data_IF_507597351643
#
_entry.id   IF_507597351643
#
_cell.length_a   1.000
_cell.length_b   1.000
_cell.length_c   1.000
_cell.angle_alpha   90.00
_cell.angle_beta   90.00
_cell.angle_gamma   90.00
#
_symmetry.space_group_name_H-M   'P 1'
#
loop_
_entity.id
_entity.type
_entity.pdbx_description
1 polymer ?
#
# COMPACT_ATOMS: atom_id res chain seq x y z
N UNK A 1 -38.96 18.33 -25.27
CA UNK A 1 -37.97 17.62 -25.22
C UNK A 1 -37.73 17.56 -24.65
N UNK A 2 -37.12 15.99 -23.93
CA UNK A 2 -36.32 15.48 -22.58
C UNK A 2 -34.84 15.68 -22.79
N UNK A 3 -34.45 16.40 -21.78
CA UNK A 3 -33.07 16.87 -21.37
C UNK A 3 -32.72 15.42 -20.14
N UNK A 4 -31.70 14.59 -20.93
CA UNK A 4 -31.09 13.43 -20.24
C UNK A 4 -30.15 14.29 -19.47
N UNK A 5 -30.60 14.18 -17.90
CA UNK A 5 -29.25 14.64 -17.06
C UNK A 5 -28.21 13.56 -17.02
N UNK A 6 -27.36 13.46 -16.96
CA UNK A 6 -26.11 12.42 -17.11
C UNK A 6 -25.73 12.49 -15.70
N UNK A 7 -26.24 11.33 -14.83
CA UNK A 7 -25.62 10.97 -13.42
C UNK A 7 -24.20 11.25 -12.90
N UNK A 8 -23.76 12.36 -12.68
CA UNK A 8 -22.61 12.74 -11.75
C UNK A 8 -21.70 10.93 -11.31
N UNK A 9 -20.92 10.52 -11.86
CA UNK A 9 -20.01 9.34 -11.81
C UNK A 9 -19.18 9.80 -10.61
N UNK A 10 -19.11 8.67 -10.08
CA UNK A 10 -17.60 9.28 -8.90
C UNK A 10 -16.21 8.90 -9.43
N UNK A 11 -15.48 9.33 -8.87
CA UNK A 11 -13.84 9.38 -9.64
C UNK A 11 -13.45 8.17 -8.83
N UNK A 12 -12.78 7.09 -10.30
CA UNK A 12 -12.16 5.66 -10.30
C UNK A 12 -11.20 5.88 -10.00
N UNK A 13 -9.72 7.18 -9.96
CA UNK A 13 -8.67 7.05 -10.18
C UNK A 13 -8.44 8.28 -8.73
N UNK A 14 -6.95 7.95 -8.44
CA UNK A 14 -6.64 8.84 -7.14
C UNK A 14 -6.36 10.58 -7.27
N UNK A 15 -6.03 10.51 -9.14
CA UNK A 15 -5.52 12.05 -9.46
C UNK A 15 -6.98 12.83 -10.16
N UNK A 16 -7.99 12.05 -10.17
CA UNK A 16 -9.27 12.54 -9.93
C UNK A 16 -10.07 12.70 -9.19
N UNK A 17 -9.63 11.92 -7.87
CA UNK A 17 -10.39 12.11 -7.06
C UNK A 17 -9.84 13.82 -5.78
N UNK A 18 -8.58 13.14 -5.68
CA UNK A 18 -7.88 14.59 -5.41
C UNK A 18 -7.74 15.69 -5.81
N UNK A 19 -8.36 16.15 -7.21
CA UNK A 19 -8.33 17.07 -7.82
C UNK A 19 -10.18 17.50 -7.24
N UNK A 20 -10.42 16.78 -7.27
CA UNK A 20 -12.16 17.04 -6.56
C UNK A 20 -11.90 17.09 -5.11
N UNK A 21 -11.30 16.74 -3.99
CA UNK A 21 -11.15 17.29 -2.94
C UNK A 21 -10.63 18.37 -2.76
N UNK A 22 -9.56 18.81 -3.84
CA UNK A 22 -8.58 19.75 -3.61
C UNK A 22 -9.86 21.27 -3.44
N UNK A 23 -9.96 20.66 -4.75
CA UNK A 23 -11.05 22.13 -5.18
C UNK A 23 -12.20 22.14 -4.09
N UNK A 24 -12.88 21.32 -3.87
CA UNK A 24 -13.97 21.62 -2.86
C UNK A 24 -13.25 22.24 -1.53
N UNK A 25 -12.02 21.69 -1.51
CA UNK A 25 -11.43 22.23 -0.22
C UNK A 25 -10.88 23.56 -0.13
N UNK A 26 -10.41 24.14 -1.41
CA UNK A 26 -10.06 25.44 -1.68
C UNK A 26 -11.32 26.28 -1.92
N UNK A 27 -12.94 25.54 -2.36
CA UNK A 27 -13.78 26.45 -2.31
C UNK A 27 -14.55 26.83 -0.75
N UNK A 28 -14.39 26.17 0.42
CA UNK A 28 -15.01 25.75 1.53
C UNK A 28 -13.80 26.76 1.83
N UNK A 29 -12.40 26.76 2.09
CA UNK A 29 -11.73 27.84 2.70
C UNK A 29 -11.95 29.20 2.40
N UNK A 30 -11.67 29.34 1.05
CA UNK A 30 -11.72 30.65 0.25
C UNK A 30 -13.19 31.61 0.55
N UNK A 31 -14.01 30.91 0.59
CA UNK A 31 -15.55 31.33 0.54
C UNK A 31 -15.94 32.01 1.51
N UNK A 32 -16.49 33.36 1.46
CA UNK A 32 -16.46 34.83 3.37
C UNK A 32 -17.83 34.02 3.40
N UNK A 33 -18.54 33.86 2.76
CA UNK A 33 -20.15 33.54 3.05
C UNK A 33 -20.75 31.90 2.42
N UNK A 34 -20.47 30.09 3.49
CA UNK A 34 -20.85 29.33 2.29
C UNK A 34 -22.13 29.48 2.20
N UNK A 35 -22.19 28.88 0.86
CA UNK A 35 -23.30 28.27 0.40
C UNK A 35 -23.66 27.06 1.07
N UNK A 36 -24.81 27.72 1.92
CA UNK A 36 -25.78 26.88 3.04
C UNK A 36 -26.58 25.70 1.96
N UNK A 37 -27.26 26.12 0.48
CA UNK A 37 -27.83 24.96 0.45
C UNK A 37 -26.83 23.96 -0.19
N UNK A 38 -25.93 24.09 -0.84
CA UNK A 38 -24.88 23.17 -1.57
C UNK A 38 -23.78 22.71 -0.63
N UNK A 39 -23.94 23.18 0.62
CA UNK A 39 -22.99 22.93 1.79
C UNK A 39 -22.71 20.85 1.86
N UNK A 40 -23.60 20.47 2.18
CA UNK A 40 -23.60 19.41 2.96
C UNK A 40 -23.30 18.32 1.23
N UNK A 41 -23.96 18.73 -0.22
CA UNK A 41 -23.20 18.11 -1.02
C UNK A 41 -21.91 18.22 -1.59
N UNK A 42 -20.91 19.51 -0.99
CA UNK A 42 -20.00 19.69 -1.74
C UNK A 42 -19.06 18.65 -0.47
N UNK A 43 -19.55 19.00 0.77
CA UNK A 43 -19.00 17.97 1.81
C UNK A 43 -19.03 16.51 1.67
N UNK A 44 -20.14 15.88 1.41
CA UNK A 44 -20.55 14.58 0.63
C UNK A 44 -19.74 13.86 0.08
N UNK A 45 -19.53 15.25 -1.68
CA UNK A 45 -18.54 14.92 -2.36
C UNK A 45 -17.25 14.61 -1.91
N UNK A 46 -16.36 15.51 -1.42
CA UNK A 46 -15.29 15.47 -0.89
C UNK A 46 -15.27 14.35 0.07
N UNK A 47 -15.92 13.69 1.43
CA UNK A 47 -16.02 12.87 1.56
C UNK A 47 -15.90 11.36 0.69
N UNK A 48 -16.47 11.35 -0.23
CA UNK A 48 -16.62 10.16 -1.65
C UNK A 48 -14.95 10.40 -2.01
N UNK A 49 -14.77 11.58 -2.24
CA UNK A 49 -13.39 11.53 -3.08
C UNK A 49 -12.15 11.51 -2.22
N UNK A 50 -12.53 11.81 -0.68
CA UNK A 50 -11.31 11.10 0.06
C UNK A 50 -10.99 9.75 0.05
N UNK A 51 -12.24 9.08 0.31
CA UNK A 51 -12.27 7.36 0.68
C UNK A 51 -11.78 7.06 -0.67
N UNK A 52 -11.68 7.53 -1.76
CA UNK A 52 -10.89 7.10 -3.06
C UNK A 52 -9.35 7.35 -2.86
N UNK A 53 -9.50 8.33 -2.51
CA UNK A 53 -7.57 8.53 -2.33
C UNK A 53 -6.80 7.65 -0.99
N UNK A 54 -7.67 7.48 0.05
CA UNK A 54 -7.58 7.11 1.04
C UNK A 54 -7.25 5.41 0.44
N UNK A 55 -8.43 4.26 -0.34
CA UNK A 55 -8.41 3.01 -0.72
C UNK A 55 -7.19 2.72 -1.67
N UNK A 56 -6.56 3.72 -2.34
CA UNK A 56 -5.83 3.88 -2.93
C UNK A 56 -4.11 3.90 -2.81
N UNK A 57 -3.95 4.82 -1.64
CA UNK A 57 -3.02 4.76 -0.58
C UNK A 57 -2.48 3.29 -0.39
N UNK A 58 -3.66 2.96 0.64
CA UNK A 58 -3.51 1.57 1.47
C UNK A 58 -2.92 0.29 0.72
N UNK A 59 -4.06 0.63 -0.97
CA UNK A 59 -3.33 -0.58 -1.50
C UNK A 59 -1.99 -0.67 -2.01
N UNK A 60 -1.52 0.82 -2.07
CA UNK A 60 0.10 1.08 -2.19
C UNK A 60 1.06 0.45 -1.37
N UNK A 61 0.39 1.07 -0.41
CA UNK A 61 1.45 0.53 1.04
C UNK A 61 1.27 -1.27 0.97
N UNK A 62 0.42 -1.85 0.60
CA UNK A 62 0.10 -2.68 0.82
C UNK A 62 1.21 -3.33 -0.40
N UNK A 63 1.11 -3.06 -1.41
CA UNK A 63 2.12 -3.52 -2.33
C UNK A 63 3.14 -3.39 -2.26
N UNK A 64 4.08 -2.24 -1.26
CA UNK A 64 4.99 -1.82 -1.17
C UNK A 64 5.98 -2.61 0.15
N UNK A 65 5.08 -3.16 1.18
CA UNK A 65 5.00 -4.18 2.08
C UNK A 65 5.25 -5.27 1.26
N UNK A 66 4.47 -6.10 0.69
CA UNK A 66 4.79 -7.34 0.09
C UNK A 66 6.01 -7.10 -0.87
N UNK A 67 6.19 -6.36 -1.59
CA UNK A 67 7.66 -6.23 -2.51
C UNK A 67 8.70 -6.22 -1.42
N UNK A 68 8.64 -6.13 -0.29
CA UNK A 68 9.33 -5.59 0.57
C UNK A 68 10.14 -6.94 1.90
N UNK A 69 8.73 -7.84 2.03
CA UNK A 69 8.87 -8.78 2.66
C UNK A 69 9.30 -9.91 1.45
N UNK A 70 8.52 -9.83 0.56
CA UNK A 70 9.17 -11.65 -0.63
C UNK A 70 11.33 -11.01 -0.55
N UNK A 71 11.61 -10.01 -0.87
CA UNK A 71 13.16 -9.98 -0.59
C UNK A 71 13.69 -10.40 0.61
N UNK A 72 12.97 -10.64 1.74
CA UNK A 72 13.36 -10.76 2.70
C UNK A 72 13.50 -12.78 3.28
N UNK A 73 12.10 -13.18 2.51
CA UNK A 73 12.32 -14.93 1.81
C UNK A 73 13.18 -15.24 1.52
N UNK A 74 14.12 -14.63 0.31
CA UNK A 74 14.49 -15.39 -0.53
C UNK A 74 16.06 -15.53 -0.14
N UNK A 75 16.56 -15.62 1.28
CA UNK A 75 17.62 -16.41 1.30
C UNK A 75 17.84 -17.68 2.39
N UNK A 76 17.22 -18.03 2.54
CA UNK A 76 17.34 -19.76 2.96
C UNK A 76 16.56 -21.16 2.58
N UNK A 77 17.16 -21.21 1.60
CA UNK A 77 17.19 -22.46 0.98
C UNK A 77 18.45 -23.16 -0.18
N UNK A 78 19.75 -23.11 0.25
CA UNK A 78 20.55 -24.67 0.36
C UNK A 78 21.87 -24.06 1.12
N UNK A 79 21.66 -24.86 2.39
CA UNK A 79 23.31 -26.33 2.70
C UNK A 79 22.85 -26.78 4.06
N UNK A 80 21.60 -27.43 4.01
CA UNK A 80 22.17 -29.22 4.53
C UNK A 80 22.28 -30.46 4.00
N UNK A 81 23.42 -31.15 4.67
CA UNK A 81 23.70 -32.43 4.39
C UNK A 81 24.74 -32.60 3.28
N UNK A 82 26.01 -32.42 3.80
CA UNK A 82 27.30 -33.94 2.88
C UNK A 82 28.78 -32.92 3.54
N UNK A 83 29.35 -33.87 4.37
CA UNK A 83 29.64 -35.38 4.63
C UNK A 83 30.54 -35.07 5.78
N UNK A 84 30.00 -36.17 6.89
CA UNK A 84 30.72 -36.35 7.99
C UNK A 84 31.76 -37.93 7.73
N UNK A 85 32.85 -37.70 7.18
CA UNK A 85 33.85 -38.70 7.46
C UNK A 85 35.25 -38.01 7.15
N UNK A 86 35.92 -37.77 8.38
CA UNK A 86 37.06 -38.08 8.74
C UNK A 86 37.86 -38.90 9.84
N UNK A 87 38.08 -39.96 9.20
CA UNK A 87 38.64 -41.12 9.41
C UNK A 87 40.19 -40.99 8.83
N UNK A 88 40.90 -40.90 9.59
CA UNK A 88 42.06 -41.51 9.19
C UNK A 88 43.19 -41.24 10.83
N UNK A 89 42.87 -42.78 11.04
CA UNK A 89 44.10 -43.50 12.14
C UNK A 89 45.57 -42.59 11.47
N UNK A 90 45.96 -42.58 13.27
CA UNK A 90 47.16 -43.01 13.17
C UNK A 90 47.64 -43.59 14.53
N UNK A 91 47.88 -44.72 15.16
CA UNK A 91 48.22 -45.41 15.83
C UNK A 91 49.87 -45.12 16.35
N UNK A 92 50.07 -44.84 17.15
CA UNK A 92 51.58 -45.30 18.07
C UNK A 92 51.25 -45.60 18.95
N UNK A 93 51.92 -46.59 19.45
CA UNK A 93 52.12 -46.78 20.88
C UNK A 93 53.17 -46.79 21.81
N UNK A 94 53.14 -46.27 22.92
CA UNK A 94 53.99 -46.59 24.22
C UNK A 94 53.48 -46.48 24.99
N UNK A 95 54.61 -47.78 26.33
CA UNK A 95 54.10 -48.08 27.29
C UNK A 95 55.25 -47.60 28.37
N UNK A 96 54.94 -47.72 29.79
CA UNK A 96 55.69 -47.94 30.92
C UNK A 96 55.30 -46.70 31.73
N UNK A 97 54.96 -46.49 33.12
CA UNK A 97 55.44 -48.18 34.22
C UNK A 97 54.68 -47.09 35.31
#
# INVERSE_FOLDING_TARGET
MATRTRKKTAPKTFKAAYQILKTNAEELQNSNEPDIDNLMDTVEQSIAAYKVCQARIEAVQQALDAAFDEDADSEDEEVAAQDTTNEQDSEAASSES
#
